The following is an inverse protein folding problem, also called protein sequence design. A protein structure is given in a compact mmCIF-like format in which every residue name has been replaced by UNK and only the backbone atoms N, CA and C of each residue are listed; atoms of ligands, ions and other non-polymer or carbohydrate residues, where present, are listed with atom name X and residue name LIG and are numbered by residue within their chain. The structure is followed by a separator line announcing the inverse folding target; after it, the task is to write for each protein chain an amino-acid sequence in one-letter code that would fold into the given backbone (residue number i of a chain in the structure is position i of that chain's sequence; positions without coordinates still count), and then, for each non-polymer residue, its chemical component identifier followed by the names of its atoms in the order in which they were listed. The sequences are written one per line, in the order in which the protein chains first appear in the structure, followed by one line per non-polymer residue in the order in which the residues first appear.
data_IF_860497005433
#
_entry.id   IF_860497005433
#
_cell.length_a   1.000
_cell.length_b   1.000
_cell.length_c   1.000
_cell.angle_alpha   90.00
_cell.angle_beta   90.00
_cell.angle_gamma   90.00
#
_symmetry.space_group_name_H-M   'P 1'
#
loop_
_entity.id
_entity.type
_entity.pdbx_description
1 polymer ?
#
# COMPACT_ATOMS: atom_id res chain seq x y z
N UNK A 1 -12.65 5.58 50.62
CA UNK A 1 -12.00 6.06 49.15
C UNK A 1 -10.29 6.93 49.73
N UNK A 2 -9.22 6.75 49.68
CA UNK A 2 -8.37 7.19 50.44
C UNK A 2 -8.00 8.92 49.51
N UNK A 3 -7.51 9.34 50.58
CA UNK A 3 -7.03 10.89 50.06
C UNK A 3 -5.79 11.35 48.46
N UNK A 4 -5.29 10.06 48.43
CA UNK A 4 -4.30 9.86 47.93
C UNK A 4 -4.70 10.11 45.97
N UNK A 5 -6.16 10.08 45.71
CA UNK A 5 -6.79 10.41 44.66
C UNK A 5 -6.70 11.74 44.26
N UNK A 6 -7.10 12.63 45.61
CA UNK A 6 -7.13 13.77 45.56
C UNK A 6 -6.15 15.40 44.92
N UNK A 7 -4.63 14.46 45.10
CA UNK A 7 -3.59 15.19 44.50
C UNK A 7 -2.86 14.84 43.44
N UNK A 8 -3.24 13.73 43.36
CA UNK A 8 -2.37 12.76 41.69
C UNK A 8 -2.27 14.02 40.58
N UNK A 9 -1.18 14.37 40.07
CA UNK A 9 -1.06 15.42 39.07
C UNK A 9 -0.39 14.51 37.92
N UNK A 10 -1.86 13.82 36.73
CA UNK A 10 -0.93 13.24 35.56
C UNK A 10 0.07 13.56 34.51
N UNK A 11 0.72 15.47 35.19
CA UNK A 11 0.76 15.91 33.66
C UNK A 11 2.43 14.88 33.57
N UNK A 12 2.91 14.95 34.75
CA UNK A 12 4.66 14.14 34.66
C UNK A 12 4.36 13.11 33.58
N UNK A 13 3.30 11.76 33.90
CA UNK A 13 3.21 10.85 33.16
C UNK A 13 2.97 11.25 32.10
N UNK A 14 1.83 12.12 31.94
CA UNK A 14 1.57 12.30 30.23
C UNK A 14 2.37 13.19 29.79
N UNK A 15 3.34 13.79 30.10
CA UNK A 15 4.44 14.19 29.23
C UNK A 15 5.19 12.60 28.55
N UNK A 16 5.59 11.92 29.51
CA UNK A 16 6.61 10.91 29.30
C UNK A 16 5.46 10.02 28.18
N UNK A 17 4.67 9.90 28.04
CA UNK A 17 3.70 9.46 26.97
C UNK A 17 4.06 9.73 25.78
N UNK A 18 3.87 11.65 25.29
CA UNK A 18 3.74 12.13 24.19
C UNK A 18 5.48 12.11 24.37
N UNK A 19 6.78 12.10 24.26
CA UNK A 19 7.95 12.21 24.39
C UNK A 19 7.93 10.90 23.68
N UNK A 20 7.38 9.84 24.44
CA UNK A 20 7.62 8.26 23.89
C UNK A 20 7.24 8.28 22.41
N UNK A 21 5.92 8.24 22.32
CA UNK A 21 4.81 8.79 21.35
C UNK A 21 5.76 9.13 20.08
N UNK A 22 6.09 10.32 20.32
CA UNK A 22 7.09 11.42 19.14
C UNK A 22 8.17 10.53 18.89
N UNK A 23 9.02 9.97 19.57
CA UNK A 23 9.94 9.02 19.50
C UNK A 23 9.49 7.96 18.38
N UNK A 24 8.60 7.24 19.00
CA UNK A 24 7.76 6.16 17.89
C UNK A 24 7.69 7.12 16.74
N UNK A 25 6.77 7.76 16.42
CA UNK A 25 6.15 8.37 15.05
C UNK A 25 7.65 8.69 14.23
N UNK A 26 9.01 9.55 14.60
CA UNK A 26 10.03 9.59 14.31
C UNK A 26 10.93 8.17 13.42
N UNK A 27 10.94 7.03 14.30
CA UNK A 27 11.19 5.99 13.73
C UNK A 27 9.84 5.10 12.67
N UNK A 28 8.86 5.34 12.96
CA UNK A 28 7.57 4.98 12.03
C UNK A 28 8.18 5.79 10.73
N UNK A 29 8.55 7.25 10.29
CA UNK A 29 8.69 7.90 9.35
C UNK A 29 9.90 7.27 8.72
N UNK A 30 10.97 6.89 9.75
CA UNK A 30 12.49 5.97 9.15
C UNK A 30 12.15 4.96 8.27
N UNK A 31 11.12 4.43 8.82
CA UNK A 31 10.60 2.71 8.41
C UNK A 31 10.02 3.48 6.86
N UNK A 32 9.15 4.48 6.64
CA UNK A 32 8.82 4.42 6.23
C UNK A 32 9.66 5.49 5.07
N UNK A 33 10.86 5.87 4.69
CA UNK A 33 11.87 5.93 4.24
C UNK A 33 12.88 5.18 3.64
N UNK A 34 12.91 4.38 4.56
CA UNK A 34 13.78 2.94 4.12
C UNK A 34 13.27 2.26 2.84
N UNK A 35 11.60 2.18 2.90
CA UNK A 35 10.95 1.45 2.20
C UNK A 35 10.53 2.28 0.53
N UNK A 36 10.58 3.50 0.53
CA UNK A 36 10.70 4.20 -0.46
C UNK A 36 12.34 3.98 -1.54
N UNK A 37 13.19 3.87 -0.45
CA UNK A 37 14.36 3.52 -1.10
C UNK A 37 14.50 1.76 -2.26
N UNK A 38 13.43 0.90 -1.57
CA UNK A 38 13.30 -0.19 -2.25
C UNK A 38 12.13 -1.04 -3.45
N UNK A 39 10.92 0.44 -3.05
CA UNK A 39 9.67 0.15 -3.54
C UNK A 39 10.16 -0.46 -5.21
N UNK A 40 9.18 -1.13 -5.27
CA UNK A 40 9.66 -1.99 -6.68
C UNK A 40 10.56 -2.41 -7.06
N UNK A 41 11.84 -2.01 -6.70
CA UNK A 41 13.25 -2.33 -7.18
C UNK A 41 13.40 -3.36 -7.71
N UNK A 42 12.94 -4.43 -7.27
CA UNK A 42 13.04 -6.10 -8.34
C UNK A 42 12.38 -5.75 -9.60
N UNK A 43 11.78 -4.54 -9.74
CA UNK A 43 11.31 -4.29 -11.03
C UNK A 43 12.46 -4.25 -12.29
N UNK A 44 14.01 -3.41 -11.64
CA UNK A 44 14.96 -2.96 -12.47
C UNK A 44 15.48 -4.59 -12.82
N UNK A 45 15.50 -5.42 -12.27
CA UNK A 45 16.89 -6.37 -12.51
C UNK A 45 15.92 -7.62 -13.16
N UNK A 46 16.49 -8.32 -13.79
CA UNK A 46 16.60 -10.09 -14.06
C UNK A 46 15.86 -10.57 -12.82
N UNK A 47 14.75 -11.86 -13.09
CA UNK A 47 14.12 -11.91 -14.04
C UNK A 47 12.98 -11.24 -14.38
N UNK A 48 12.89 -10.11 -13.63
CA UNK A 48 11.37 -9.43 -13.52
C UNK A 48 11.73 -8.03 -15.16
N UNK A 49 12.55 -7.77 -15.08
CA UNK A 49 13.44 -6.55 -15.90
C UNK A 49 12.56 -7.16 -17.06
N UNK A 50 13.43 -8.28 -18.42
CA UNK A 50 12.94 -8.39 -19.37
C UNK A 50 11.23 -8.69 -19.60
N UNK A 51 10.66 -8.93 -19.06
CA UNK A 51 9.46 -9.61 -18.94
C UNK A 51 8.31 -7.78 -19.07
N UNK A 52 8.62 -7.11 -18.08
CA UNK A 52 8.10 -6.04 -18.58
C UNK A 52 8.66 -5.27 -19.36
N UNK A 53 10.14 -5.24 -19.67
CA UNK A 53 10.55 -4.24 -21.21
C UNK A 53 9.46 -5.21 -22.25
N UNK A 54 9.13 -6.27 -22.13
CA UNK A 54 8.57 -6.84 -23.56
C UNK A 54 7.21 -6.77 -23.39
N UNK A 55 6.55 -7.30 -22.44
CA UNK A 55 5.10 -7.15 -22.21
C UNK A 55 4.28 -5.44 -21.78
N UNK A 56 5.45 -5.01 -21.07
CA UNK A 56 4.37 -3.71 -20.78
C UNK A 56 4.14 -2.90 -22.18
N UNK A 57 4.68 -2.75 -23.34
CA UNK A 57 4.38 -2.21 -24.02
C UNK A 57 3.04 -2.60 -24.81
N UNK A 58 3.45 -3.79 -24.99
CA UNK A 58 1.87 -4.84 -25.40
C UNK A 58 0.26 -4.72 -24.91
N UNK A 59 0.70 -4.90 -23.32
CA UNK A 59 -0.16 -4.73 -22.79
C UNK A 59 -0.61 -3.35 -22.93
N UNK A 60 -0.24 -1.79 -22.68
CA UNK A 60 -0.46 -0.65 -23.28
C UNK A 60 -1.44 -0.89 -24.52
N UNK A 61 -0.94 -1.54 -25.44
CA UNK A 61 -1.38 -1.37 -26.90
C UNK A 61 -3.00 -2.52 -27.19
N UNK A 62 -3.20 -3.47 -26.40
CA UNK A 62 -4.75 -4.23 -26.43
C UNK A 62 -5.50 -3.45 -25.29
N UNK A 63 -7.02 -3.85 -25.72
CA UNK A 63 -7.60 -3.79 -24.88
C UNK A 63 -7.96 -4.41 -23.52
N UNK A 64 -7.96 -3.85 -22.43
CA UNK A 64 -8.08 -4.39 -21.54
C UNK A 64 -9.41 -5.09 -21.13
N UNK A 65 -8.96 -6.78 -20.54
CA UNK A 65 -9.34 -7.94 -20.21
C UNK A 65 -9.97 -8.72 -21.54
N UNK A 66 -9.17 -8.34 -22.78
CA UNK A 66 -9.41 -8.62 -24.23
C UNK A 66 -8.88 -10.57 -24.00
N UNK A 67 -9.03 -11.04 -25.18
CA UNK A 67 -8.29 -12.43 -25.05
C UNK A 67 -6.76 -12.53 -25.22
N UNK A 68 -6.27 -11.61 -25.83
CA UNK A 68 -5.36 -10.87 -26.14
C UNK A 68 -4.08 -10.42 -24.61
N UNK A 69 -5.22 -9.35 -24.13
CA UNK A 69 -4.47 -9.13 -23.02
C UNK A 69 -4.76 -10.01 -21.62
N UNK A 70 -5.69 -11.13 -21.95
CA UNK A 70 -4.96 -12.29 -20.88
C UNK A 70 -3.81 -12.76 -21.09
N UNK A 71 -4.04 -13.17 -22.22
CA UNK A 71 -2.34 -13.90 -22.73
C UNK A 71 -1.51 -13.54 -22.48
N UNK A 72 -1.06 -12.18 -22.38
CA UNK A 72 0.19 -11.31 -22.33
C UNK A 72 -0.02 -11.36 -20.07
N UNK A 73 -0.88 -11.56 -19.57
CA UNK A 73 -1.07 -11.76 -18.24
C UNK A 73 -0.55 -12.87 -17.65
N UNK A 74 -1.01 -14.11 -18.55
CA UNK A 74 -0.32 -15.48 -18.39
C UNK A 74 1.13 -15.54 -18.55
N UNK A 75 1.32 -15.10 -19.79
CA UNK A 75 2.88 -14.42 -20.18
C UNK A 75 4.36 -13.89 -18.65
N UNK A 76 3.08 -12.67 -18.49
CA UNK A 76 3.75 -12.21 -17.49
C UNK A 76 3.93 -12.66 -15.78
N UNK A 77 2.83 -13.90 -15.85
CA UNK A 77 3.14 -14.42 -14.53
C UNK A 77 4.60 -14.91 -13.82
N UNK A 78 5.30 -15.54 -14.36
CA UNK A 78 6.71 -15.76 -13.65
C UNK A 78 7.17 -14.51 -13.14
N UNK A 79 7.28 -12.78 -13.94
CA UNK A 79 7.91 -12.08 -12.81
C UNK A 79 6.91 -11.29 -12.05
N UNK A 80 5.15 -11.49 -12.34
CA UNK A 80 4.24 -10.87 -11.34
C UNK A 80 4.73 -12.07 -9.97
N UNK A 81 5.29 -13.33 -10.23
CA UNK A 81 5.14 -13.83 -8.80
C UNK A 81 6.28 -13.85 -8.11
N UNK A 82 7.68 -13.73 -8.81
CA UNK A 82 9.02 -12.93 -8.40
C UNK A 82 8.81 -11.59 -7.79
N UNK A 83 7.51 -10.53 -8.34
CA UNK A 83 7.37 -9.23 -8.04
C UNK A 83 6.86 -9.38 -6.27
N UNK A 84 5.72 -10.21 -6.51
CA UNK A 84 5.21 -10.06 -4.95
C UNK A 84 5.62 -11.07 -4.16
N UNK A 85 6.49 -12.19 -4.28
CA UNK A 85 7.25 -12.57 -3.47
C UNK A 85 8.60 -12.01 -3.12
N UNK A 86 9.06 -10.19 -3.52
CA UNK A 86 10.00 -9.39 -3.29
C UNK A 86 9.04 -8.22 -2.52
N UNK A 87 7.93 -8.57 -2.87
CA UNK A 87 7.55 -7.12 -2.51
C UNK A 87 6.52 -7.14 -1.95
N UNK A 88 6.83 -6.44 -0.50
CA UNK A 88 5.73 -7.30 0.96
C UNK A 88 4.52 -6.15 0.75
N UNK A 89 4.57 -5.01 -0.05
CA UNK A 89 3.28 -3.80 0.04
C UNK A 89 1.91 -4.66 -1.01
N UNK A 90 2.40 -5.42 -0.95
CA UNK A 90 1.15 -6.46 -2.43
C UNK A 90 0.85 -7.31 -1.50
N UNK A 91 -0.85 -7.14 -1.52
CA UNK A 91 -1.60 -8.18 -0.91
C UNK A 91 -0.84 -9.91 -1.27
N UNK A 92 -0.92 -9.53 -2.82
CA UNK A 92 -0.37 -11.19 -3.02
C UNK A 92 1.23 -12.25 -2.76
N UNK A 93 1.44 -10.97 -1.92
CA UNK A 93 2.79 -11.86 -1.42
C UNK A 93 2.29 -12.30 -0.24
N UNK A 94 1.08 -12.10 0.70
CA UNK A 94 1.00 -13.24 1.91
C UNK A 94 -0.60 -14.23 1.76
N UNK A 95 -0.10 -15.07 1.98
CA UNK A 95 -1.44 -15.93 1.96
C UNK A 95 -2.43 -15.54 2.34
N UNK A 96 -2.87 -14.89 3.43
CA UNK A 96 -4.28 -14.17 4.12
C UNK A 96 -4.58 -12.39 3.63
N UNK A 97 -3.63 -12.78 2.19
CA UNK A 97 -3.86 -11.53 1.43
C UNK A 97 -3.55 -10.46 2.62
N UNK A 98 -4.60 -9.18 2.73
CA UNK A 98 -4.12 -7.85 2.89
C UNK A 98 -4.38 -8.18 4.72
N UNK A 99 -5.04 -8.88 5.11
CA UNK A 99 -4.93 -9.45 6.62
C UNK A 99 -3.62 -10.07 7.02
N UNK A 100 -2.62 -10.23 5.94
CA UNK A 100 -1.00 -10.96 6.55
C UNK A 100 -0.37 -9.20 6.66
N UNK A 101 -0.93 -8.38 6.17
CA UNK A 101 0.35 -7.21 6.12
C UNK A 101 0.04 -6.35 7.50
N UNK A 102 1.38 -5.87 7.79
CA UNK A 102 1.82 -4.72 8.73
C UNK A 102 1.41 -3.57 8.27
N UNK A 103 1.16 -2.41 9.40
CA UNK A 103 0.88 -0.76 9.01
C UNK A 103 1.60 -0.07 7.57
N UNK A 104 3.19 -0.84 7.59
CA UNK A 104 3.84 -0.01 6.68
C UNK A 104 3.41 -0.46 5.25
N UNK A 105 3.58 -2.00 5.33
CA UNK A 105 2.77 -2.90 4.04
C UNK A 105 1.65 -2.01 3.57
N UNK A 106 0.30 -1.87 4.61
CA UNK A 106 -0.37 -1.21 4.02
C UNK A 106 -0.76 0.40 3.65
N UNK A 107 0.29 1.03 4.22
CA UNK A 107 0.70 2.28 3.95
C UNK A 107 1.20 2.35 2.56
N UNK A 108 2.02 2.16 2.15
CA UNK A 108 3.17 1.79 1.06
C UNK A 108 1.90 0.99 -0.39
N UNK A 109 1.34 0.15 -0.03
CA UNK A 109 0.23 -0.27 -0.89
C UNK A 109 -0.85 0.68 -1.38
N UNK A 110 -1.12 1.81 -0.12
CA UNK A 110 -1.69 2.73 -0.72
C UNK A 110 -1.85 4.06 -1.10
N UNK A 111 -0.20 4.05 -1.08
CA UNK A 111 0.88 5.23 -2.33
C UNK A 111 0.89 4.03 -3.71
N UNK A 112 0.96 2.89 -3.61
CA UNK A 112 1.31 2.56 -5.31
C UNK A 112 -0.02 2.89 -5.79
N UNK A 113 -0.87 2.33 -4.68
CA UNK A 113 -2.63 2.28 -5.69
C UNK A 113 -2.90 3.51 -6.33
N UNK A 114 -2.34 5.01 -5.24
CA UNK A 114 -2.19 6.15 -5.98
C UNK A 114 -1.37 6.46 -7.15
N UNK A 115 0.01 5.88 -7.00
CA UNK A 115 0.65 6.41 -8.17
C UNK A 115 0.57 5.13 -9.45
N UNK A 116 -0.25 4.27 -9.21
CA UNK A 116 -0.84 3.48 -10.30
C UNK A 116 -2.09 4.24 -11.06
N UNK A 117 -3.00 4.54 -10.04
CA UNK A 117 -4.15 6.14 -10.59
C UNK A 117 -3.48 7.11 -11.54
N UNK A 118 -2.38 7.03 -11.40
CA UNK A 118 -1.92 8.40 -12.32
C UNK A 118 -1.45 8.07 -13.53
N UNK A 119 -1.42 6.81 -13.92
CA UNK A 119 -1.15 5.80 -15.18
C UNK A 119 -1.83 6.00 -16.18
N UNK A 120 -3.45 6.71 -15.76
CA UNK A 120 -4.11 6.78 -16.83
C UNK A 120 -4.79 7.76 -16.72
N UNK A 121 -4.86 8.40 -18.41
CA UNK A 121 -5.54 10.04 -17.68
C UNK A 121 -6.88 10.34 -17.03
N UNK A 122 -7.73 8.88 -16.86
CA UNK A 122 -9.17 9.32 -16.15
C UNK A 122 -9.34 8.30 -14.73
N UNK A 123 -7.76 8.03 -14.50
CA UNK A 123 -7.55 7.15 -12.96
C UNK A 123 -7.97 7.85 -11.46
N UNK A 124 -8.34 7.13 -10.87
CA UNK A 124 -9.10 7.74 -9.70
C UNK A 124 -8.63 6.66 -8.78
N UNK A 125 -7.91 7.45 -7.30
CA UNK A 125 -8.02 6.35 -6.31
C UNK A 125 -9.00 6.09 -5.82
N UNK A 126 -10.10 6.59 -5.56
CA UNK A 126 -11.11 6.50 -5.04
C UNK A 126 -11.85 5.05 -5.88
N UNK A 127 -11.67 5.40 -7.05
CA UNK A 127 -12.72 4.17 -7.93
C UNK A 127 -11.36 2.77 -7.67
N UNK A 128 -10.11 2.99 -7.63
CA UNK A 128 -9.18 1.74 -6.92
C UNK A 128 -9.18 1.51 -6.04
N UNK A 129 -9.78 2.20 -4.65
CA UNK A 129 -9.98 1.42 -3.85
C UNK A 129 -11.17 0.82 -3.47
N UNK A 130 -12.50 0.80 -4.22
CA UNK A 130 -13.91 0.50 -4.44
C UNK A 130 -13.10 -0.90 -5.40
N UNK A 131 -12.82 -1.20 -6.45
CA UNK A 131 -12.27 -2.14 -6.74
C UNK A 131 -11.31 -3.06 -6.46
N UNK A 132 -10.17 -2.84 -5.74
CA UNK A 132 -9.85 -3.51 -4.80
C UNK A 132 -10.10 -4.13 -3.61
N UNK A 133 -11.22 -3.13 -2.80
CA UNK A 133 -12.34 -3.49 -2.03
C UNK A 133 -12.71 -5.04 -2.25
N UNK A 134 -13.30 -4.94 -3.01
CA UNK A 134 -13.67 -6.48 -3.67
C UNK A 134 -12.70 -7.82 -3.90
N UNK A 135 -11.68 -6.79 -4.46
CA UNK A 135 -10.63 -8.02 -5.46
C UNK A 135 -10.07 -8.76 -3.98
N UNK A 136 -9.65 -7.39 -2.62
CA UNK A 136 -8.92 -8.31 -1.58
C UNK A 136 -9.48 -8.13 -0.73
N UNK A 137 -10.73 -8.22 -0.52
CA UNK A 137 -12.11 -8.62 0.34
C UNK A 137 -11.58 -7.51 1.85
N UNK A 138 -11.22 -6.11 1.22
CA UNK A 138 -11.25 -5.75 2.34
C UNK A 138 -12.65 -5.66 3.27
N UNK A 139 -12.66 -5.07 4.69
CA UNK A 139 -13.06 -4.52 5.40
C UNK A 139 -13.95 -2.97 5.17
N UNK A 140 -14.76 -3.08 5.57
CA UNK A 140 -15.60 -1.87 5.26
C UNK A 140 -15.37 -0.39 6.02
N UNK A 141 -14.40 -0.71 7.26
CA UNK A 141 -13.39 -0.35 8.22
C UNK A 141 -12.60 0.38 7.43
N UNK A 142 -11.69 -0.50 6.78
CA UNK A 142 -10.26 -0.13 6.10
C UNK A 142 -10.60 0.45 4.79
N UNK A 143 -11.70 0.48 4.15
CA UNK A 143 -12.51 1.45 2.70
C UNK A 143 -12.66 2.10 3.52
N UNK A 144 -12.85 2.90 4.51
CA UNK A 144 -13.69 4.16 5.19
C UNK A 144 -12.41 5.08 5.31
N UNK A 145 -11.33 4.56 6.40
CA UNK A 145 -10.06 4.77 6.38
C UNK A 145 -9.50 5.62 5.50
N UNK A 146 -9.09 4.48 4.35
CA UNK A 146 -8.49 5.26 2.67
C UNK A 146 -9.12 5.83 2.36
N UNK A 147 -10.26 6.01 2.39
CA UNK A 147 -11.17 7.49 1.63
C UNK A 147 -10.90 8.37 2.52
N UNK A 148 -11.09 8.24 3.93
CA UNK A 148 -11.02 9.28 4.70
C UNK A 148 -9.76 9.91 4.58
N UNK A 149 -8.62 9.60 4.26
CA UNK A 149 -6.90 10.00 3.93
C UNK A 149 -6.94 10.46 2.78
N UNK A 150 -7.71 9.64 1.36
CA UNK A 150 -7.84 10.65 0.06
C UNK A 150 -8.35 11.66 -0.04
N UNK A 151 -9.38 11.88 1.21
CA UNK A 151 -10.11 13.05 1.00
C UNK A 151 -9.36 13.94 2.06
N UNK A 152 -8.31 14.13 3.28
CA UNK A 152 -7.49 14.66 3.74
C UNK A 152 -6.59 14.93 2.98
N UNK A 153 -6.27 13.87 2.02
CA UNK A 153 -5.14 14.54 0.85
C UNK A 153 -5.39 15.40 -0.18
N UNK A 154 -6.54 15.13 -0.33
CA UNK A 154 -7.17 15.83 -1.76
C UNK A 154 -7.10 15.66 -2.40
N UNK A 155 -7.10 14.50 -3.07
CA UNK A 155 -6.99 13.14 -3.68
C UNK A 155 -8.28 12.63 -4.60
N UNK A 156 -9.63 13.54 -4.00
CA UNK A 156 -11.19 13.02 -4.39
C UNK A 156 -11.22 14.58 -5.59
N UNK A 157 -10.93 13.76 -6.68
CA UNK A 157 -11.07 14.33 -8.05
C UNK A 157 -11.71 13.68 -8.87
#
# INVERSE_FOLDING_TARGET
MNDQIANYDSRHETKKHIARVEELLIAAAEELVRRTEGHDSSKLEDPEKSYFDRLTPLLAGVTYGSPEYKGFLEEMKPALQHHYGNNSHHPEHFENGVDGMDLFDLFEMFFDWKAASERHNNGSISKSIDYNAGRFNLSPQMVSIMKNTVKNMGWDK
#
